data_IF_776924450584
#
_entry.id   IF_776924450584
#
_cell.length_a   1.000
_cell.length_b   1.000
_cell.length_c   1.000
_cell.angle_alpha   90.00
_cell.angle_beta   90.00
_cell.angle_gamma   90.00
#
_symmetry.space_group_name_H-M   'P 1'
#
loop_
_entity.id
_entity.type
_entity.pdbx_description
1 polymer ?
#
# COMPACT_ATOMS: atom_id res chain seq x y z
N UNK A 1 30.81 -16.28 5.63
CA UNK A 1 31.23 -15.66 6.75
C UNK A 1 29.96 -15.58 7.53
N UNK A 2 30.07 -16.14 8.75
CA UNK A 2 28.65 -16.23 9.72
C UNK A 2 28.36 -14.51 10.57
N UNK A 3 27.67 -13.67 9.82
CA UNK A 3 27.19 -12.88 10.51
C UNK A 3 26.58 -12.88 11.72
N UNK A 4 27.18 -13.04 12.93
CA UNK A 4 26.62 -12.55 14.36
C UNK A 4 25.86 -11.27 14.76
N UNK A 5 24.64 -11.27 15.10
CA UNK A 5 23.80 -9.93 15.63
C UNK A 5 23.00 -10.64 16.32
N UNK A 6 23.17 -10.27 17.98
CA UNK A 6 22.34 -10.73 19.06
C UNK A 6 22.50 -11.94 19.15
N UNK A 7 22.65 -12.94 18.56
CA UNK A 7 23.37 -14.48 19.10
C UNK A 7 22.16 -14.93 17.88
N UNK A 8 22.10 -14.56 16.66
CA UNK A 8 20.92 -15.66 15.70
C UNK A 8 22.26 -15.92 14.49
N UNK A 9 22.52 -16.98 14.10
CA UNK A 9 23.33 -17.58 13.18
C UNK A 9 22.37 -16.97 11.62
N UNK A 10 23.02 -16.34 11.07
CA UNK A 10 22.26 -16.51 9.44
C UNK A 10 23.31 -17.12 8.30
N UNK A 11 22.42 -17.52 7.41
CA UNK A 11 21.09 -17.90 7.17
C UNK A 11 20.41 -18.14 7.48
N UNK A 12 18.79 -18.09 8.18
CA UNK A 12 17.65 -19.01 8.81
C UNK A 12 16.58 -18.59 8.68
N UNK A 13 15.82 -20.07 8.49
CA UNK A 13 14.29 -19.95 8.37
C UNK A 13 13.50 -19.24 9.13
N UNK A 14 12.90 -18.11 8.98
CA UNK A 14 11.74 -17.38 9.64
C UNK A 14 11.02 -18.10 10.63
N UNK A 15 11.60 -17.96 12.17
CA UNK A 15 10.76 -18.67 13.36
C UNK A 15 9.04 -19.20 12.81
N UNK A 16 8.57 -19.87 14.23
CA UNK A 16 7.51 -20.26 14.20
C UNK A 16 6.45 -18.98 13.63
N UNK A 17 6.64 -18.34 14.65
CA UNK A 17 6.04 -16.56 15.24
C UNK A 17 6.22 -15.56 14.62
N UNK A 18 7.24 -15.59 13.72
CA UNK A 18 7.24 -14.89 12.23
C UNK A 18 6.70 -15.36 11.27
N UNK A 19 6.53 -16.35 11.17
CA UNK A 19 6.00 -17.08 10.05
C UNK A 19 4.23 -16.65 10.42
N UNK A 20 3.44 -17.53 11.47
CA UNK A 20 2.44 -16.99 11.71
C UNK A 20 1.96 -15.41 11.52
N UNK A 21 2.86 -14.49 12.21
CA UNK A 21 2.40 -12.91 11.48
C UNK A 21 2.26 -12.62 10.40
N UNK A 22 3.07 -13.14 9.73
CA UNK A 22 3.66 -13.04 8.35
C UNK A 22 2.05 -13.32 7.66
N UNK A 23 1.68 -14.41 7.69
CA UNK A 23 0.53 -15.23 7.07
C UNK A 23 -0.74 -15.00 7.53
N UNK A 24 -0.72 -14.06 8.67
CA UNK A 24 -1.75 -13.82 8.79
C UNK A 24 -2.39 -12.11 8.04
N UNK A 25 -1.77 -11.30 7.68
CA UNK A 25 -1.00 -10.20 6.92
C UNK A 25 -0.89 -10.72 5.54
N UNK A 26 -0.18 -12.23 4.98
CA UNK A 26 -0.74 -12.57 3.81
C UNK A 26 -1.94 -13.38 3.17
N UNK A 27 -3.11 -12.92 3.30
CA UNK A 27 -4.14 -14.22 3.18
C UNK A 27 -4.01 -14.59 2.10
N UNK A 28 -4.24 -15.98 1.73
CA UNK A 28 -3.92 -17.31 0.48
C UNK A 28 -5.02 -16.61 -0.49
N UNK A 29 -6.53 -16.54 0.47
CA UNK A 29 -7.63 -16.12 -0.62
C UNK A 29 -6.99 -15.12 -1.70
N UNK A 30 -6.70 -14.34 -1.67
CA UNK A 30 -5.68 -13.52 -2.50
C UNK A 30 -4.79 -13.52 -3.38
N UNK A 31 -4.61 -13.61 -4.54
CA UNK A 31 -3.35 -13.53 -5.93
C UNK A 31 -2.23 -12.99 -5.47
N UNK A 32 -2.56 -11.62 -4.81
CA UNK A 32 -1.26 -10.64 -5.06
C UNK A 32 -0.54 -10.97 -3.79
N UNK A 33 -1.36 -11.65 -2.57
CA UNK A 33 -0.45 -11.70 -1.10
C UNK A 33 -0.29 -13.21 -1.30
N UNK A 34 -0.75 -13.80 -1.78
CA UNK A 34 -0.50 -15.36 -2.17
C UNK A 34 1.37 -15.50 -2.82
N UNK A 35 1.19 -14.80 -3.82
CA UNK A 35 2.65 -14.13 -4.43
C UNK A 35 3.55 -14.26 -3.56
N UNK A 36 3.29 -13.32 -2.99
CA UNK A 36 4.50 -12.55 -1.75
C UNK A 36 4.63 -14.11 -0.97
N UNK A 37 3.53 -14.07 -0.36
CA UNK A 37 3.23 -15.86 0.68
C UNK A 37 4.36 -16.47 0.53
N UNK A 38 4.28 -17.01 -0.97
CA UNK A 38 4.80 -18.77 -1.61
C UNK A 38 6.19 -18.13 -2.41
N UNK A 39 7.01 -16.62 -1.92
CA UNK A 39 7.85 -16.06 -2.43
C UNK A 39 8.65 -16.41 -0.84
N UNK A 40 8.20 -15.42 0.32
CA UNK A 40 8.51 -15.38 1.30
C UNK A 40 9.12 -17.13 2.16
N UNK A 41 8.38 -18.00 1.98
CA UNK A 41 7.96 -19.44 2.00
C UNK A 41 9.59 -20.05 1.62
N UNK A 42 10.09 -19.72 0.51
CA UNK A 42 11.35 -20.23 -0.15
C UNK A 42 12.71 -19.90 0.44
N UNK A 43 12.21 -18.25 0.97
CA UNK A 43 13.53 -17.28 1.10
C UNK A 43 14.31 -17.58 2.48
N UNK A 44 15.80 -16.71 2.81
CA UNK A 44 15.97 -17.41 4.03
C UNK A 44 16.22 -16.01 4.91
N UNK A 45 16.23 -15.61 6.09
CA UNK A 45 16.62 -14.70 6.65
C UNK A 45 18.34 -14.55 6.92
N UNK A 46 18.45 -13.70 5.88
CA UNK A 46 20.13 -13.44 5.61
C UNK A 46 20.58 -12.46 6.88
N UNK A 47 20.25 -11.29 7.08
CA UNK A 47 20.52 -10.62 8.20
C UNK A 47 19.29 -9.53 8.74
N UNK A 48 20.06 -8.95 8.91
CA UNK A 48 19.18 -7.54 9.39
C UNK A 48 19.18 -6.59 8.28
N UNK A 49 18.14 -5.22 8.61
CA UNK A 49 18.55 -4.49 7.71
C UNK A 49 18.82 -2.68 9.07
N UNK A 50 18.30 -1.91 8.61
CA UNK A 50 18.52 -0.69 9.35
C UNK A 50 18.43 -0.92 10.52
N UNK A 51 17.67 -1.02 11.11
CA UNK A 51 16.65 -1.33 12.66
C UNK A 51 16.53 -2.31 12.98
N UNK A 52 18.26 -3.46 13.22
CA UNK A 52 18.07 -4.37 13.99
C UNK A 52 17.59 -4.41 15.50
N UNK A 53 17.21 -5.67 16.34
CA UNK A 53 17.07 -7.01 15.62
C UNK A 53 15.45 -7.20 15.01
N UNK A 54 14.36 -6.21 14.46
CA UNK A 54 13.22 -5.86 14.33
C UNK A 54 12.92 -5.98 12.69
N UNK A 55 13.94 -5.59 12.02
CA UNK A 55 13.90 -5.50 10.99
C UNK A 55 14.59 -6.30 10.23
N UNK A 56 14.13 -7.80 9.46
CA UNK A 56 14.60 -8.93 8.34
C UNK A 56 14.80 -8.85 7.19
N UNK A 57 15.79 -9.05 6.84
CA UNK A 57 16.07 -9.04 5.45
C UNK A 57 16.20 -10.45 5.08
N UNK A 58 15.47 -10.77 4.09
CA UNK A 58 15.09 -12.42 3.32
C UNK A 58 15.59 -12.45 2.02
N UNK A 59 15.81 -13.44 1.39
CA UNK A 59 16.63 -12.81 -0.02
C UNK A 59 16.97 -15.13 -0.07
N UNK A 60 18.07 -14.78 -0.79
CA UNK A 60 18.35 -16.36 -1.00
C UNK A 60 19.40 -16.71 -0.47
N UNK A 61 19.73 -18.44 -0.38
CA UNK A 61 20.63 -18.64 1.36
C UNK A 61 22.19 -17.79 1.21
N UNK A 62 22.73 -18.15 -0.23
CA UNK A 62 23.74 -17.50 -0.43
C UNK A 62 24.11 -15.74 -0.15
N UNK A 63 22.90 -15.44 -0.12
CA UNK A 63 23.02 -13.91 -0.57
C UNK A 63 23.71 -13.14 1.03
N UNK A 64 24.05 -11.69 0.92
CA UNK A 64 24.46 -11.16 1.92
C UNK A 64 23.48 -10.17 1.90
N UNK A 65 23.27 -9.72 3.54
CA UNK A 65 22.02 -8.71 3.70
C UNK A 65 22.96 -6.98 3.00
N UNK A 66 21.79 -6.24 2.25
CA UNK A 66 22.54 -4.45 1.33
C UNK A 66 21.77 -4.02 2.54
N UNK A 67 22.42 -3.23 3.50
CA UNK A 67 21.66 -2.36 4.07
C UNK A 67 21.41 -0.90 3.24
N UNK A 68 22.15 -0.82 1.91
CA UNK A 68 22.17 0.31 1.16
C UNK A 68 20.81 0.24 -0.05
N UNK A 69 20.08 -0.93 0.26
CA UNK A 69 18.90 -0.94 -0.37
C UNK A 69 17.83 0.66 -0.45
N UNK A 70 17.49 1.07 -0.68
CA UNK A 70 16.41 2.33 -0.28
C UNK A 70 15.30 1.65 0.01
N UNK A 71 14.40 2.30 0.58
CA UNK A 71 13.35 2.55 1.53
C UNK A 71 12.37 1.95 0.38
N UNK A 72 11.64 0.43 0.58
CA UNK A 72 10.96 -0.18 -0.49
C UNK A 72 9.20 0.39 -0.12
N UNK A 73 8.18 0.37 -0.84
CA UNK A 73 6.73 0.39 -1.07
C UNK A 73 6.23 -0.32 0.07
N UNK A 74 5.44 -0.32 0.61
CA UNK A 74 4.77 -1.13 1.79
C UNK A 74 3.74 -1.80 0.87
N UNK A 75 3.90 -3.72 1.29
CA UNK A 75 2.82 -4.07 0.48
C UNK A 75 1.67 -5.00 1.56
N UNK A 76 2.17 -5.26 2.13
CA UNK A 76 1.03 -5.82 3.57
C UNK A 76 1.82 -4.95 5.11
N UNK A 77 0.75 -4.72 5.80
CA UNK A 77 0.70 -4.13 7.13
C UNK A 77 -0.04 -4.83 8.13
N UNK A 78 0.28 -5.17 9.52
CA UNK A 78 -0.87 -5.18 10.51
C UNK A 78 -0.68 -5.00 11.73
N UNK A 79 -1.03 -4.96 12.87
CA UNK A 79 -1.41 -4.87 14.04
C UNK A 79 -1.68 -5.77 14.48
N UNK A 80 -0.93 -6.27 15.75
CA UNK A 80 -1.34 -7.46 16.71
C UNK A 80 -1.64 -6.77 18.03
N UNK A 81 -2.42 -7.08 19.05
CA UNK A 81 -2.39 -6.70 20.17
C UNK A 81 -2.86 -7.98 20.85
N UNK A 82 -1.92 -8.04 22.30
CA UNK A 82 -1.63 -9.23 22.89
C UNK A 82 -2.02 -8.56 24.77
N UNK A 83 -1.83 -9.07 25.66
CA UNK A 83 -2.03 -8.44 26.85
C UNK A 83 -0.45 -8.30 26.93
N UNK A 84 0.83 -8.31 26.68
CA UNK A 84 2.24 -7.90 27.07
C UNK A 84 2.36 -7.06 26.21
N UNK A 85 1.08 -6.62 25.13
CA UNK A 85 1.63 -5.11 24.07
C UNK A 85 1.57 -5.58 22.90
N UNK A 86 2.26 -4.37 21.67
CA UNK A 86 1.74 -4.81 20.76
C UNK A 86 2.52 -5.12 19.78
N UNK A 87 2.26 -5.92 18.32
CA UNK A 87 3.69 -5.61 17.32
C UNK A 87 2.93 -5.26 16.30
N UNK A 88 3.70 -4.46 15.69
CA UNK A 88 3.20 -4.07 14.08
C UNK A 88 4.45 -4.96 13.21
N UNK A 89 3.79 -5.15 12.34
CA UNK A 89 4.48 -5.89 11.02
C UNK A 89 4.19 -5.59 9.56
N UNK A 90 5.07 -5.45 9.05
CA UNK A 90 5.42 -4.73 7.99
C UNK A 90 5.98 -5.54 6.98
N UNK A 91 5.28 -5.52 5.36
CA UNK A 91 6.41 -6.40 4.68
C UNK A 91 6.16 -5.33 3.28
N UNK A 92 7.73 -5.25 2.75
CA UNK A 92 7.53 -4.53 1.62
C UNK A 92 8.06 -5.31 0.48
N UNK A 93 7.80 -4.13 -0.80
CA UNK A 93 8.21 -4.46 -2.00
C UNK A 93 9.46 -5.56 -2.21
N UNK A 94 9.57 -6.17 -2.80
CA UNK A 94 10.81 -6.71 -3.13
C UNK A 94 11.57 -5.79 -3.69
N UNK A 95 12.91 -5.91 -3.41
CA UNK A 95 13.79 -4.97 -4.67
C UNK A 95 15.53 -6.15 -4.99
N UNK A 96 15.95 -6.53 -6.14
CA UNK A 96 16.85 -7.31 -6.23
C UNK A 96 17.24 -8.56 -5.48
N UNK A 97 15.99 -9.37 -5.53
CA UNK A 97 15.60 -10.41 -5.21
C UNK A 97 15.41 -10.36 -3.57
N UNK A 98 15.45 -9.67 -2.82
CA UNK A 98 15.50 -9.32 -1.29
C UNK A 98 14.32 -8.64 -1.03
N UNK A 99 13.80 -9.35 0.47
CA UNK A 99 12.43 -8.88 0.39
C UNK A 99 12.64 -8.53 2.51
N UNK A 100 12.37 -6.89 2.38
CA UNK A 100 12.42 -6.47 3.74
C UNK A 100 11.15 -6.96 4.53
N UNK A 101 11.22 -7.04 5.76
CA UNK A 101 10.28 -7.53 6.98
C UNK A 101 10.36 -7.04 8.47
N UNK A 102 9.49 -5.73 8.95
CA UNK A 102 9.76 -5.45 10.08
C UNK A 102 8.59 -5.84 10.67
N UNK A 103 8.91 -6.46 11.95
CA UNK A 103 8.06 -6.90 13.12
C UNK A 103 8.69 -6.40 14.30
N UNK A 104 8.11 -5.25 14.77
CA UNK A 104 7.95 -4.26 15.76
C UNK A 104 7.51 -4.55 17.48
N UNK A 105 8.00 -4.94 17.67
CA UNK A 105 7.42 -5.30 19.24
C UNK A 105 7.19 -4.31 19.93
N UNK A 106 6.56 -4.03 20.53
CA UNK A 106 6.21 -2.26 21.79
C UNK A 106 5.81 -3.07 23.09
N UNK A 107 6.28 -3.11 24.27
CA UNK A 107 5.97 -3.73 25.19
C UNK A 107 6.85 -4.72 25.98
N UNK A 108 7.35 -5.80 24.86
CA UNK A 108 7.97 -6.82 25.40
C UNK A 108 8.82 -7.25 24.09
N UNK A 109 9.82 -7.89 24.39
CA UNK A 109 10.71 -8.84 23.52
C UNK A 109 10.22 -10.09 22.91
N UNK A 110 9.55 -10.37 21.73
CA UNK A 110 9.51 -11.43 21.19
C UNK A 110 10.58 -12.91 21.20
N UNK A 111 11.71 -12.40 20.49
CA UNK A 111 12.86 -13.02 21.19
C UNK A 111 12.63 -13.93 22.74
N UNK A 112 12.45 -13.50 23.72
CA UNK A 112 12.36 -13.72 25.03
C UNK A 112 11.39 -14.91 25.48
N UNK A 113 10.11 -14.34 24.77
CA UNK A 113 9.44 -15.42 25.38
C UNK A 113 8.74 -16.72 23.98
N UNK A 114 8.41 -17.80 24.70
CA UNK A 114 8.03 -18.81 23.80
C UNK A 114 7.31 -18.29 22.82
N UNK A 115 7.05 -18.88 21.43
CA UNK A 115 6.05 -18.70 20.58
C UNK A 115 4.83 -19.32 21.05
N UNK A 116 4.85 -20.16 21.57
CA UNK A 116 3.61 -20.57 21.93
C UNK A 116 2.53 -19.49 22.87
N UNK A 117 2.84 -18.61 23.61
CA UNK A 117 2.12 -17.68 24.42
C UNK A 117 1.55 -16.58 23.35
N UNK A 118 2.27 -16.60 22.30
CA UNK A 118 1.44 -15.38 21.22
C UNK A 118 0.80 -16.40 20.32
N UNK A 119 0.64 -17.09 19.25
CA UNK A 119 0.09 -18.03 18.50
C UNK A 119 -1.51 -18.31 18.82
N UNK A 120 -2.37 -17.60 17.95
CA UNK A 120 -3.31 -17.32 18.65
C UNK A 120 -4.38 -16.96 19.82
N UNK A 121 -3.51 -16.07 20.06
CA UNK A 121 -3.60 -15.55 21.78
C UNK A 121 -3.68 -14.06 21.75
N UNK A 122 -3.73 -13.39 20.03
CA UNK A 122 -4.20 -12.19 20.01
C UNK A 122 -5.70 -11.95 20.77
N UNK A 123 -5.91 -10.65 21.22
CA UNK A 123 -6.94 -10.24 21.93
C UNK A 123 -7.96 -9.95 20.42
N UNK A 124 -7.01 -9.28 19.89
CA UNK A 124 -7.54 -8.26 18.19
C UNK A 124 -6.15 -7.68 17.46
N UNK A 125 -6.40 -8.16 16.41
CA UNK A 125 -5.31 -7.89 15.49
C UNK A 125 -6.31 -7.10 14.34
N UNK A 126 -5.72 -6.47 13.19
CA UNK A 126 -5.62 -6.05 12.06
C UNK A 126 -4.70 -5.73 10.88
N UNK A 127 -5.57 -5.80 9.83
CA UNK A 127 -4.63 -5.76 8.69
C UNK A 127 -5.44 -5.18 7.40
N UNK A 128 -4.74 -4.11 6.42
CA UNK A 128 -5.06 -3.82 5.42
C UNK A 128 -5.04 -4.87 4.60
N UNK A 129 -4.34 -5.89 4.38
CA UNK A 129 -4.40 -6.76 3.36
C UNK A 129 -5.83 -7.51 3.20
N UNK A 130 -6.84 -7.55 4.58
CA UNK A 130 -8.20 -8.48 4.34
C UNK A 130 -9.14 -7.37 4.10
N UNK A 131 -8.82 -6.28 3.69
CA UNK A 131 -9.90 -4.94 3.80
C UNK A 131 -10.67 -5.22 2.38
N UNK A 132 -11.74 -5.21 1.90
CA UNK A 132 -12.54 -4.80 0.65
C UNK A 132 -13.12 -3.79 0.45
N UNK A 133 -13.45 -3.33 -0.76
CA UNK A 133 -14.48 -2.17 -1.37
C UNK A 133 -15.74 -2.41 -0.45
N UNK A 134 -16.08 -1.48 0.33
CA UNK A 134 -17.76 -1.64 1.13
C UNK A 134 -17.25 -1.70 2.07
N UNK A 135 -16.49 -2.37 3.00
CA UNK A 135 -16.21 -2.34 4.32
C UNK A 135 -15.87 -0.94 4.89
N UNK A 136 -15.92 -0.89 6.32
CA UNK A 136 -15.14 0.85 6.89
C UNK A 136 -13.43 0.12 7.26
N UNK A 137 -12.89 1.14 7.86
CA UNK A 137 -11.84 1.38 8.05
C UNK A 137 -11.43 0.08 9.19
N UNK A 138 -10.26 -0.83 8.55
CA UNK A 138 -9.78 -2.10 9.43
C UNK A 138 -9.73 -1.90 11.06
N UNK A 139 -9.22 -1.08 11.65
CA UNK A 139 -8.71 -0.60 12.69
C UNK A 139 -10.02 -0.31 13.68
N UNK A 140 -10.33 0.59 13.10
CA UNK A 140 -11.18 1.12 14.39
C UNK A 140 -12.87 2.02 13.71
N UNK A 141 -13.66 0.87 12.01
CA UNK A 141 -14.56 0.74 12.06
C UNK A 141 -14.65 2.41 12.03
N UNK A 142 -13.87 3.43 11.30
CA UNK A 142 -14.57 4.47 11.04
C UNK A 142 -14.91 4.98 8.99
N UNK A 143 -15.28 5.83 8.69
CA UNK A 143 -15.84 6.08 7.44
C UNK A 143 -14.93 5.81 6.73
N UNK A 144 -14.89 5.85 5.49
CA UNK A 144 -13.85 5.75 4.17
C UNK A 144 -14.72 6.09 2.92
N UNK A 145 -13.39 7.47 2.44
CA UNK A 145 -14.10 7.79 1.12
C UNK A 145 -13.49 7.05 -0.23
N UNK A 146 -14.68 6.29 -0.96
CA UNK A 146 -13.81 5.73 -2.10
C UNK A 146 -14.57 6.60 -3.52
N UNK A 147 -13.53 6.02 -3.97
CA UNK A 147 -13.55 6.61 -5.42
C UNK A 147 -13.24 5.97 -6.87
N UNK A 148 -14.00 5.54 -7.84
CA UNK A 148 -13.67 4.40 -8.75
C UNK A 148 -12.90 5.05 -9.37
N UNK A 149 -11.62 4.59 -10.15
CA UNK A 149 -10.62 5.03 -10.71
C UNK A 149 -10.95 4.60 -12.14
N UNK A 150 -11.36 3.16 -11.98
CA UNK A 150 -11.42 2.65 -13.36
C UNK A 150 -12.30 1.40 -12.74
N UNK A 151 -13.83 1.01 -13.27
CA UNK A 151 -14.62 0.40 -12.80
C UNK A 151 -14.30 -1.30 -12.79
N UNK A 152 -14.50 -1.94 -11.48
CA UNK A 152 -14.10 -3.39 -11.30
C UNK A 152 -12.16 -3.57 -11.71
N UNK A 153 -11.53 -2.34 -11.71
CA UNK A 153 -10.19 -2.17 -11.75
C UNK A 153 -9.18 -1.64 -10.92
N UNK A 154 -9.44 -0.66 -10.36
CA UNK A 154 -8.83 0.49 -9.14
C UNK A 154 -9.91 0.75 -8.47
N UNK A 155 -10.15 0.69 -7.24
CA UNK A 155 -10.91 2.04 -6.59
C UNK A 155 -9.77 2.46 -5.93
N UNK A 156 -9.60 4.16 -5.62
CA UNK A 156 -8.69 4.71 -4.76
C UNK A 156 -9.58 4.97 -3.27
N UNK A 157 -8.98 4.73 -2.23
CA UNK A 157 -9.49 4.87 -0.92
C UNK A 157 -9.02 5.78 0.36
N UNK A 158 -9.62 6.73 0.44
CA UNK A 158 -9.08 8.18 1.85
C UNK A 158 -9.90 7.54 2.82
N UNK A 159 -8.85 7.10 4.11
CA UNK A 159 -8.83 7.51 5.16
C UNK A 159 -8.60 8.88 5.88
N UNK A 160 -9.51 9.81 5.89
CA UNK A 160 -9.29 10.80 6.89
C UNK A 160 -8.92 10.88 8.04
N UNK A 161 -9.55 10.36 9.16
CA UNK A 161 -9.15 10.40 10.38
C UNK A 161 -7.67 9.35 10.38
N UNK A 162 -7.05 8.32 9.35
CA UNK A 162 -5.95 7.68 9.56
C UNK A 162 -5.36 8.75 8.75
N UNK A 163 -4.93 9.80 7.88
CA UNK A 163 -4.75 10.48 6.93
C UNK A 163 -4.07 9.25 5.90
N UNK A 164 -4.42 8.65 5.46
CA UNK A 164 -4.08 7.61 4.62
C UNK A 164 -4.94 7.83 3.29
N UNK A 165 -4.23 6.98 2.08
CA UNK A 165 -4.70 6.84 0.36
C UNK A 165 -4.16 5.82 0.09
N UNK A 166 -4.69 4.38 -0.22
CA UNK A 166 -4.65 3.13 -0.66
C UNK A 166 -5.45 3.06 -1.96
N UNK A 167 -4.92 2.04 -2.82
CA UNK A 167 -5.79 1.93 -3.48
C UNK A 167 -6.36 0.14 -3.65
N UNK A 168 -7.15 -0.17 -3.84
CA UNK A 168 -7.54 -2.09 -4.17
C UNK A 168 -7.38 -2.03 -5.29
N UNK A 169 -6.91 -3.25 -5.75
CA UNK A 169 -6.33 -3.66 -6.82
C UNK A 169 -7.79 -4.47 -7.03
N UNK A 170 -8.71 -5.00 -8.22
CA UNK A 170 -9.80 -6.07 -8.26
C UNK A 170 -8.92 -7.52 -8.64
N UNK A 171 -7.77 -7.30 -9.29
CA UNK A 171 -7.65 -8.61 -10.20
C UNK A 171 -6.39 -9.01 -8.81
N UNK A 172 -5.70 -8.42 -8.31
CA UNK A 172 -4.75 -8.85 -7.46
C UNK A 172 -5.32 -8.99 -6.26
N UNK A 173 -6.33 -8.00 -5.70
CA UNK A 173 -7.46 -8.60 -4.36
C UNK A 173 -6.53 -7.55 -3.55
N UNK A 174 -5.35 -6.78 -4.14
CA UNK A 174 -4.36 -6.23 -2.75
C UNK A 174 -4.73 -4.57 -2.49
N UNK A 175 -4.46 -4.39 -1.22
CA UNK A 175 -4.39 -2.62 -0.80
C UNK A 175 -3.08 -2.32 -0.98
N UNK A 176 -2.78 -1.51 -1.56
CA UNK A 176 -1.65 -0.58 -1.99
C UNK A 176 -1.70 0.94 -1.97
N UNK A 177 -0.47 1.17 -0.31
CA UNK A 177 -0.54 2.33 -0.34
C UNK A 177 -0.08 3.59 -1.19
N UNK A 178 -0.67 5.00 -1.11
CA UNK A 178 0.00 5.81 -1.84
C UNK A 178 0.61 6.51 -0.97
N UNK A 179 1.64 7.50 -1.21
CA UNK A 179 2.49 8.76 -0.63
C UNK A 179 2.22 9.69 -0.97
N UNK A 180 0.88 9.88 0.30
CA UNK A 180 0.63 11.14 0.24
C UNK A 180 1.19 12.73 -0.55
N UNK A 181 2.36 12.48 0.20
CA UNK A 181 3.00 13.98 -0.74
C UNK A 181 2.87 14.43 -1.55
N UNK A 182 2.89 13.50 -2.89
CA UNK A 182 2.79 13.66 -4.23
C UNK A 182 1.19 13.61 -4.91
N UNK A 183 0.73 12.81 -4.02
CA UNK A 183 -0.54 12.72 -4.48
C UNK A 183 -1.54 13.90 -4.11
N UNK A 184 -1.17 14.84 -3.31
CA UNK A 184 -1.24 15.94 -2.53
C UNK A 184 -1.35 16.94 -3.43
N UNK A 185 -0.23 17.08 -4.21
CA UNK A 185 0.59 18.30 -4.92
C UNK A 185 -0.53 17.97 -6.58
N UNK A 186 -0.45 17.29 -6.60
CA UNK A 186 -1.50 16.64 -8.01
C UNK A 186 -2.97 16.80 -7.56
N UNK A 187 -3.57 16.94 -6.61
CA UNK A 187 -5.02 16.99 -6.13
C UNK A 187 -4.91 18.88 -6.01
N UNK A 188 -3.96 19.33 -5.32
CA UNK A 188 -4.42 21.37 -5.13
C UNK A 188 -4.28 21.74 -6.89
N UNK A 189 -2.87 20.98 -7.26
CA UNK A 189 -3.14 21.42 -8.86
C UNK A 189 -4.51 21.38 -10.39
N UNK A 190 -4.68 20.18 -9.39
CA UNK A 190 -6.46 19.80 -9.61
C UNK A 190 -7.52 20.57 -9.68
N UNK A 191 -7.38 21.09 -8.37
CA UNK A 191 -9.04 21.85 -7.83
C UNK A 191 -8.28 23.42 -7.71
N UNK A 192 -7.22 23.94 -8.80
CA UNK A 192 -6.80 25.09 -8.70
C UNK A 192 -6.14 26.00 -7.52
N UNK A 193 -5.97 25.13 -6.82
CA UNK A 193 -5.07 25.50 -5.30
C UNK A 193 -4.05 25.94 -5.21
N UNK A 194 -3.42 27.08 -4.96
CA UNK A 194 -2.25 27.93 -5.45
C UNK A 194 -1.80 28.42 -4.53
N UNK A 195 -2.76 28.69 -3.17
CA UNK A 195 -2.35 29.48 -1.71
C UNK A 195 -1.04 28.84 -1.16
N UNK A 196 -0.05 29.30 -0.63
CA UNK A 196 1.13 28.76 -0.48
C UNK A 196 0.82 27.82 1.40
N UNK A 197 0.33 28.58 1.90
CA UNK A 197 0.16 27.89 3.32
C UNK A 197 -0.80 26.26 3.15
N UNK A 198 -1.61 26.59 2.20
CA UNK A 198 -2.65 25.30 1.59
C UNK A 198 -1.18 24.39 1.07
N UNK A 199 -0.22 24.83 0.42
CA UNK A 199 0.77 23.72 -0.73
C UNK A 199 1.28 23.19 0.65
N UNK A 200 1.69 24.16 1.96
CA UNK A 200 2.37 23.21 2.87
C UNK A 200 1.83 22.40 3.92
N UNK A 201 0.85 22.50 3.92
CA UNK A 201 -0.36 21.51 5.10
C UNK A 201 -0.93 20.41 4.14
N UNK A 202 -0.31 19.54 4.39
CA UNK A 202 -0.90 18.09 3.78
C UNK A 202 -2.00 17.71 4.43
N UNK A 203 -2.20 18.32 5.78
CA UNK A 203 -3.85 17.90 6.14
C UNK A 203 -4.71 18.46 5.57
N UNK A 204 -4.76 19.58 5.28
CA UNK A 204 -5.38 20.69 4.33
C UNK A 204 -6.55 19.72 3.67
N UNK A 205 -5.71 18.02 3.21
CA UNK A 205 -6.67 17.35 2.16
C UNK A 205 -7.36 16.69 2.67
N UNK A 206 -7.17 15.90 3.95
CA UNK A 206 -8.06 15.17 4.80
C UNK A 206 -8.54 16.39 5.54
N UNK A 207 -8.39 17.10 6.71
CA UNK A 207 -9.33 17.88 6.95
C UNK A 207 -10.63 18.57 5.89
N UNK A 208 -10.22 18.86 4.95
CA UNK A 208 -11.18 19.70 3.95
C UNK A 208 -11.82 18.38 3.07
N UNK A 209 -11.83 16.99 2.99
CA UNK A 209 -11.76 16.09 2.04
C UNK A 209 -13.31 15.73 0.77
N UNK A 210 -14.56 16.68 1.99
CA UNK A 210 -15.74 17.19 1.12
C UNK A 210 -15.47 18.32 0.29
N UNK A 211 -14.22 18.84 0.35
CA UNK A 211 -13.97 20.49 -1.03
C UNK A 211 -13.43 20.02 -2.05
N UNK A 212 -13.35 18.47 -1.98
CA UNK A 212 -12.90 17.91 -3.44
C UNK A 212 -14.06 16.88 -4.55
N UNK A 213 -14.16 17.07 -5.25
CA UNK A 213 -15.08 15.82 -6.05
C UNK A 213 -14.35 14.19 -6.36
N UNK A 214 -15.20 14.00 -6.89
CA UNK A 214 -14.55 12.62 -6.83
C UNK A 214 -14.04 12.72 -8.31
N UNK A 215 -14.73 14.01 -9.16
CA UNK A 215 -13.95 13.70 -10.30
C UNK A 215 -12.33 14.52 -10.76
N UNK A 216 -12.34 15.51 -9.18
CA UNK A 216 -10.80 15.60 -9.17
C UNK A 216 -9.83 14.96 -8.60
N UNK A 217 -10.80 14.54 -7.50
CA UNK A 217 -9.72 12.79 -6.51
C UNK A 217 -9.18 11.96 -7.69
N UNK A 218 -9.69 11.30 -8.87
CA UNK A 218 -9.87 10.84 -9.61
C UNK A 218 -8.91 10.94 -10.82
N UNK A 219 -9.02 12.56 -11.29
CA UNK A 219 -7.88 13.56 -12.21
C UNK A 219 -6.52 12.98 -11.46
N UNK A 220 -6.82 13.45 -10.55
CA UNK A 220 -5.68 13.59 -9.56
C UNK A 220 -4.44 12.45 -9.12
N UNK A 221 -5.40 11.26 -9.08
CA UNK A 221 -4.63 9.96 -9.29
C UNK A 221 -4.60 9.66 -10.13
N UNK A 222 -4.99 9.56 -12.21
CA UNK A 222 -4.14 9.74 -13.22
C UNK A 222 -3.41 10.46 -13.01
N UNK A 223 -3.05 11.57 -13.30
CA UNK A 223 -2.13 12.05 -13.24
C UNK A 223 -0.77 11.94 -12.09
N UNK A 224 -1.30 11.48 -10.87
CA UNK A 224 -0.01 11.02 -10.43
C UNK A 224 0.66 9.62 -10.78
N UNK A 225 -0.36 8.84 -11.25
CA UNK A 225 0.02 7.12 -11.68
C UNK A 225 0.69 7.53 -13.52
N UNK A 226 0.30 8.39 -13.96
CA UNK A 226 1.01 8.74 -15.19
C UNK A 226 2.78 9.19 -15.17
N UNK A 227 2.97 9.92 -13.63
CA UNK A 227 4.37 9.44 -13.60
C UNK A 227 5.09 8.99 -12.88
N UNK A 228 4.31 8.39 -12.12
CA UNK A 228 5.17 6.91 -11.42
C UNK A 228 5.02 5.48 -12.24
N UNK A 229 3.93 5.34 -13.21
CA UNK A 229 3.56 4.19 -14.03
C UNK A 229 3.25 3.17 -12.73
N UNK A 230 3.13 3.17 -11.45
CA UNK A 230 2.96 2.34 -10.53
C UNK A 230 2.01 1.04 -10.92
N UNK A 231 0.94 2.00 -11.33
CA UNK A 231 -0.58 0.57 -11.46
C UNK A 231 -0.14 0.95 -13.07
N UNK A 232 -1.27 -0.55 -13.11
CA UNK A 232 -1.33 -0.53 -14.48
C UNK A 232 -2.75 -0.34 -15.02
N UNK A 233 -3.12 1.41 -15.09
CA UNK A 233 -4.49 1.53 -15.60
C UNK A 233 -5.08 1.03 -16.75
N UNK A 234 -5.79 0.37 -17.49
CA UNK A 234 -6.15 -0.07 -18.54
C UNK A 234 -6.28 0.65 -19.47
N UNK A 235 -6.05 1.37 -20.24
CA UNK A 235 -6.55 2.30 -21.44
C UNK A 235 -7.52 2.28 -21.76
N UNK A 236 -8.35 2.61 -21.43
CA UNK A 236 -10.06 3.24 -21.64
C UNK A 236 -9.67 2.93 -23.46
N UNK A 237 -10.68 1.92 -23.69
CA UNK A 237 -10.80 1.87 -25.59
C UNK A 237 -11.19 3.11 -25.63
N UNK A 238 -11.02 4.02 -26.83
CA UNK A 238 -11.74 5.20 -26.57
C UNK A 238 -12.99 5.26 -27.61
N UNK A 239 -14.13 5.11 -26.43
CA UNK A 239 -15.52 5.00 -27.44
C UNK A 239 -15.69 6.04 -28.05
N UNK A 240 -15.53 5.38 -29.70
CA UNK A 240 -15.59 6.15 -30.73
C UNK A 240 -16.56 7.75 -30.29
N UNK A 241 -16.14 8.66 -30.01
CA UNK A 241 -16.72 9.73 -29.93
C UNK A 241 -17.15 10.20 -31.10
N UNK A 242 -18.34 10.01 -32.30
CA UNK A 242 -18.39 10.60 -33.33
C UNK A 242 -17.79 12.31 -32.93
N UNK A 243 -16.86 12.68 -33.53
CA UNK A 243 -16.51 13.88 -33.61
C UNK A 243 -17.77 13.98 -34.55
N UNK A 244 -18.69 14.80 -34.46
CA UNK A 244 -19.93 15.73 -35.13
C UNK A 244 -18.37 17.09 -35.70
N UNK A 245 -18.25 16.81 -36.75
CA UNK A 245 -17.64 17.90 -37.48
C UNK A 245 -18.25 19.42 -37.32
N UNK A 246 -17.27 19.87 -36.55
CA UNK A 246 -17.84 21.05 -36.45
C UNK A 246 -18.16 22.14 -37.48
N UNK A 247 -17.18 21.66 -38.09
CA UNK A 247 -17.27 22.23 -39.92
C UNK A 247 -17.98 22.05 -40.29
N UNK A 248 -18.88 21.00 -39.93
CA UNK A 248 -19.67 20.32 -41.38
C UNK A 248 -21.47 20.94 -40.74
N UNK A 249 -21.14 21.91 -39.51
CA UNK A 249 -22.46 22.37 -38.95
C UNK A 249 -21.85 24.31 -39.52
N UNK A 250 -20.41 24.67 -39.94
CA UNK A 250 -20.74 25.92 -40.37
C UNK A 250 -20.48 25.98 -41.48
N UNK A 251 -20.64 25.07 -42.56
CA UNK A 251 -20.72 25.08 -43.62
C UNK A 251 -22.24 24.75 -44.17
N UNK A 252 -22.70 24.09 -43.34
CA UNK A 252 -24.52 23.90 -43.65
C UNK A 252 -25.38 25.11 -42.73
N UNK A 253 -24.68 25.98 -42.19
CA UNK A 253 -25.04 27.27 -42.00
C UNK A 253 -24.50 28.50 -43.10
N UNK A 254 -23.67 28.08 -43.47
CA UNK A 254 -23.29 28.72 -44.88
C UNK A 254 -24.23 28.80 -45.81
N UNK A 255 -24.32 27.82 -46.36
CA UNK A 255 -25.24 27.18 -47.19
C UNK A 255 -26.77 27.45 -47.29
N UNK A 256 -27.59 28.03 -46.40
CA UNK A 256 -28.82 28.62 -46.07
C UNK A 256 -29.38 30.18 -46.29
N UNK A 257 -27.89 30.78 -46.36
CA UNK A 257 -28.05 32.10 -46.60
C UNK A 257 -27.49 32.49 -48.04
N UNK A 258 -27.74 31.77 -48.87
CA UNK A 258 -28.46 32.34 -50.81
C UNK A 258 -29.59 32.10 -50.84
#
# INVERSE_FOLDING_TARGET
MSYYLNGQDFPRKLSELERYWINLILPEDRPGYKIYRNKIENLFVIGYGKFPPFNLILGDKDDKPDPTIPSQALIATGKFIYDQGTVNVSIFEEFENQIEIDIQPEGFNYFQIPAEKFIGKEKKWFTYSNWKPGLKHPFDNSDLRMVEIQKNVIDLVISSQHKRIWIYDYNLKTNKFIPITNFYQEILKVAGIRDVKTMTDINFFFSNLKKFTDAQIREAFINYNRYWKKFDLQKDTPTKSEKKNFFKKIFERFLWKR
#
